data_IF_391069306063
#
_entry.id   IF_391069306063
#
_cell.length_a   1.000
_cell.length_b   1.000
_cell.length_c   1.000
_cell.angle_alpha   90.00
_cell.angle_beta   90.00
_cell.angle_gamma   90.00
#
_symmetry.space_group_name_H-M   'P 1'
#
loop_
_entity.id
_entity.type
_entity.pdbx_description
1 polymer ?
#
# COMPACT_ATOMS: atom_id res chain seq x y z
N UNK A 1 3.39 13.29 17.36
CA UNK A 1 2.81 12.08 17.11
C UNK A 1 1.47 12.05 16.05
N UNK A 2 2.39 11.14 15.22
CA UNK A 2 1.27 10.64 13.81
C UNK A 2 0.36 9.72 13.86
N UNK A 3 -0.89 10.37 13.62
CA UNK A 3 -1.62 9.24 13.61
C UNK A 3 -1.87 7.49 13.32
N UNK A 4 -2.10 6.80 13.68
CA UNK A 4 -2.16 5.59 13.71
C UNK A 4 -2.06 5.39 12.22
N UNK A 5 -1.90 4.54 11.55
CA UNK A 5 -2.27 4.33 10.33
C UNK A 5 -3.06 2.65 10.41
N UNK A 6 -4.08 2.50 9.31
CA UNK A 6 -4.94 1.78 9.76
C UNK A 6 -5.38 1.27 8.34
N UNK A 7 -5.31 0.51 7.48
CA UNK A 7 -6.37 -0.26 6.46
C UNK A 7 -7.25 -1.29 6.96
N UNK A 8 -8.39 -1.03 6.49
CA UNK A 8 -9.57 -1.36 6.77
C UNK A 8 -9.74 -3.11 6.07
N UNK A 9 -9.97 -4.15 6.64
CA UNK A 9 -10.02 -5.45 6.29
C UNK A 9 -10.88 -5.39 4.94
N UNK A 10 -11.90 -5.01 4.55
CA UNK A 10 -13.30 -4.47 2.98
C UNK A 10 -12.08 -4.15 2.56
N UNK A 11 -10.72 -2.87 2.17
CA UNK A 11 -10.39 -2.25 1.87
C UNK A 11 -9.03 -2.88 1.40
N UNK A 12 -8.43 -4.09 1.64
CA UNK A 12 -7.39 -5.06 1.65
C UNK A 12 -7.12 -4.75 -0.11
N UNK A 13 -8.16 -5.16 -1.00
CA UNK A 13 -7.80 -5.50 -2.36
C UNK A 13 -7.91 -4.19 -3.03
N UNK A 14 -8.86 -3.20 -2.71
CA UNK A 14 -8.49 -1.56 -2.76
C UNK A 14 -6.85 -0.72 -2.69
N UNK A 15 -6.28 -1.37 -1.68
CA UNK A 15 -5.12 -0.76 -1.08
C UNK A 15 -4.22 -1.76 -1.78
N UNK A 16 -4.03 -2.77 -1.91
CA UNK A 16 -3.16 -3.84 -2.99
C UNK A 16 -3.19 -3.11 -4.11
N UNK A 17 -3.95 -3.21 -4.74
CA UNK A 17 -4.21 -2.27 -6.26
C UNK A 17 -3.61 -0.69 -6.30
N UNK A 18 -3.85 -0.05 -5.32
CA UNK A 18 -3.14 1.31 -4.99
C UNK A 18 -1.50 1.51 -5.14
N UNK A 19 -1.15 0.50 -3.76
CA UNK A 19 0.06 0.27 -3.69
C UNK A 19 0.95 -0.29 -4.80
N UNK A 20 0.53 -1.09 -5.41
CA UNK A 20 0.56 -1.62 -6.63
C UNK A 20 1.21 -0.74 -8.22
N UNK A 21 -0.12 0.01 -8.40
CA UNK A 21 0.22 1.52 -8.90
C UNK A 21 0.77 2.05 -8.54
N UNK A 22 0.85 2.17 -7.48
CA UNK A 22 2.16 3.58 -6.84
C UNK A 22 3.57 3.10 -7.14
N UNK A 23 4.28 1.77 -6.45
CA UNK A 23 5.41 1.20 -6.96
C UNK A 23 5.80 1.35 -8.24
N UNK A 24 4.99 0.61 -9.01
CA UNK A 24 5.23 0.15 -10.53
C UNK A 24 4.95 1.42 -11.72
N UNK A 25 4.41 1.63 -10.99
CA UNK A 25 4.02 2.65 -12.61
C UNK A 25 5.04 3.94 -12.25
N UNK A 26 5.59 3.93 -13.40
CA UNK A 26 6.79 5.23 -13.23
C UNK A 26 6.35 6.69 -14.04
N UNK A 27 5.08 6.84 -13.75
CA UNK A 27 4.55 8.45 -13.88
C UNK A 27 3.59 8.38 -12.60
N UNK A 28 3.80 7.45 -11.52
CA UNK A 28 3.01 7.81 -10.41
C UNK A 28 3.93 8.74 -9.05
N UNK A 29 3.51 9.30 -8.90
CA UNK A 29 4.33 10.75 -7.65
C UNK A 29 4.04 10.00 -6.67
N UNK A 30 3.25 9.25 -6.13
CA UNK A 30 2.05 8.58 -4.83
C UNK A 30 2.75 8.10 -4.07
N UNK A 31 4.21 7.88 -4.36
CA UNK A 31 4.75 6.96 -3.54
C UNK A 31 6.62 6.72 -3.73
N UNK A 32 7.66 7.48 -3.25
CA UNK A 32 9.00 7.31 -3.12
C UNK A 32 10.01 6.40 -2.59
N UNK A 33 9.86 5.21 -2.99
CA UNK A 33 10.45 4.30 -2.43
C UNK A 33 11.90 4.37 -2.47
N UNK A 34 12.36 5.01 -3.37
CA UNK A 34 13.73 5.17 -3.03
C UNK A 34 14.39 6.32 -2.01
N UNK A 35 13.63 7.05 -1.83
CA UNK A 35 13.31 8.01 -0.76
C UNK A 35 13.41 7.32 0.88
N UNK A 36 12.18 6.34 0.40
CA UNK A 36 12.31 5.67 1.89
C UNK A 36 13.26 4.38 2.13
N UNK A 37 14.13 4.31 1.08
CA UNK A 37 15.53 3.18 1.65
C UNK A 37 16.36 4.14 1.83
N UNK A 38 16.77 5.44 1.25
CA UNK A 38 17.65 6.72 1.85
C UNK A 38 17.40 6.42 3.19
N UNK A 39 15.86 6.61 3.85
CA UNK A 39 15.63 6.78 5.00
C UNK A 39 16.24 5.50 6.39
N UNK A 40 15.86 4.37 5.92
CA UNK A 40 16.76 3.15 6.22
C UNK A 40 17.63 3.05 6.26
N UNK A 41 18.52 3.63 5.17
CA UNK A 41 20.07 3.31 5.60
C UNK A 41 20.40 4.16 6.17
N UNK A 42 19.88 5.37 6.51
CA UNK A 42 20.59 6.21 7.52
C UNK A 42 19.93 5.89 8.87
N UNK A 43 18.66 5.29 9.54
CA UNK A 43 18.12 4.73 10.79
C UNK A 43 18.96 3.22 10.66
N UNK A 44 19.19 2.54 9.74
CA UNK A 44 19.55 1.09 9.97
C UNK A 44 20.67 1.12 9.40
N UNK A 45 22.04 1.37 9.93
CA UNK A 45 23.01 1.28 8.78
C UNK A 45 23.67 -0.62 8.80
N UNK A 46 24.27 -0.39 7.82
CA UNK A 46 24.34 -2.02 7.16
C UNK A 46 23.85 -3.00 6.59
N UNK A 47 22.63 -2.29 6.31
CA UNK A 47 22.29 -2.85 5.31
C UNK A 47 22.03 -2.25 3.93
N UNK A 48 21.62 -2.32 3.26
CA UNK A 48 21.95 -1.81 1.08
C UNK A 48 20.41 -1.53 0.92
N UNK A 49 19.29 -0.95 1.90
CA UNK A 49 18.42 -0.88 1.53
C UNK A 49 17.70 -0.06 0.14
N UNK A 50 17.26 -0.30 -0.69
CA UNK A 50 17.19 0.30 -1.99
C UNK A 50 15.31 -0.11 -2.37
N UNK A 51 14.96 1.01 -3.71
CA UNK A 51 13.52 0.93 -3.86
C UNK A 51 13.30 -1.03 -4.36
N UNK A 52 13.95 -1.54 -4.92
CA UNK A 52 13.23 -2.42 -5.46
C UNK A 52 13.19 -4.04 -4.48
N UNK A 53 13.99 -3.77 -3.26
CA UNK A 53 13.27 -4.30 -2.22
C UNK A 53 12.07 -4.26 -1.53
N UNK A 54 11.83 -3.01 -1.42
CA UNK A 54 10.32 -2.79 -1.55
C UNK A 54 9.51 -2.97 -2.27
N UNK A 55 9.63 -2.77 -3.53
CA UNK A 55 8.64 -3.62 -5.22
C UNK A 55 9.11 -5.13 -5.14
N UNK A 56 9.72 -5.81 -4.76
CA UNK A 56 10.23 -7.55 -4.28
C UNK A 56 9.04 -7.41 -3.30
N UNK A 57 9.14 -7.13 -1.57
CA UNK A 57 8.37 -7.20 -0.96
C UNK A 57 6.49 -7.32 -1.25
N UNK A 58 6.40 -5.96 -1.54
CA UNK A 58 4.98 -6.01 -2.33
C UNK A 58 4.80 -7.43 -3.15
N UNK A 59 5.28 -7.66 -4.21
CA UNK A 59 5.33 -8.44 -5.52
C UNK A 59 4.99 -9.74 -4.35
N UNK A 60 6.06 -10.07 -3.34
CA UNK A 60 5.71 -11.44 -2.76
C UNK A 60 4.50 -11.59 -1.89
N UNK A 61 4.01 -10.13 -1.37
CA UNK A 61 2.68 -10.15 -0.67
C UNK A 61 1.73 -10.54 -1.92
N UNK A 62 1.71 -9.90 -3.07
CA UNK A 62 1.06 -9.87 -4.15
C UNK A 62 0.73 -11.33 -4.23
N UNK A 63 1.82 -12.11 -4.80
CA UNK A 63 1.97 -13.41 -5.08
C UNK A 63 1.24 -14.18 -4.20
N UNK A 64 1.34 -14.37 -3.30
CA UNK A 64 0.99 -14.86 -1.57
C UNK A 64 -0.82 -15.18 -1.87
N UNK A 65 -1.15 -13.50 -2.07
CA UNK A 65 -2.61 -13.17 -1.95
C UNK A 65 -3.13 -13.70 -3.49
N UNK A 66 -2.56 -14.62 -4.24
CA UNK A 66 -3.41 -14.68 -5.99
C UNK A 66 -2.76 -16.25 -5.40
N UNK A 67 -1.76 -16.68 -5.31
CA UNK A 67 -1.39 -17.97 -5.00
C UNK A 67 -2.64 -19.02 -4.34
N UNK A 68 -2.87 -18.45 -3.06
CA UNK A 68 -3.63 -18.58 -2.09
C UNK A 68 -4.89 -18.19 -1.17
N UNK A 69 -5.84 -17.80 -2.03
CA UNK A 69 -7.03 -16.60 -1.99
C UNK A 69 -7.96 -17.52 -0.42
N UNK A 70 -7.72 -18.70 -0.23
CA UNK A 70 -8.39 -18.91 1.10
C UNK A 70 -7.76 -18.89 1.94
N UNK A 71 -6.88 -18.74 2.12
CA UNK A 71 -5.65 -18.93 3.27
C UNK A 71 -5.37 -17.42 3.88
N UNK A 72 -5.57 -16.45 3.08
CA UNK A 72 -5.73 -15.40 3.99
C UNK A 72 -6.87 -14.48 3.66
N UNK A 73 -7.55 -14.46 5.24
CA UNK A 73 -9.04 -13.50 5.15
C UNK A 73 -8.62 -11.84 4.79
N UNK A 74 -9.69 -11.05 4.69
CA UNK A 74 -9.27 -9.80 5.25
C UNK A 74 -8.56 -9.26 5.90
N UNK A 75 -8.60 -9.48 7.06
CA UNK A 75 -7.88 -9.20 8.05
C UNK A 75 -6.46 -9.51 8.02
N UNK A 76 -6.47 -10.49 7.29
CA UNK A 76 -4.76 -10.88 7.49
C UNK A 76 -4.26 -10.08 6.25
N UNK A 77 -4.79 -10.10 4.73
CA UNK A 77 -4.43 -9.02 3.74
C UNK A 77 -4.26 -7.62 4.57
N UNK A 78 -5.00 -6.94 4.96
CA UNK A 78 -4.92 -5.89 5.87
C UNK A 78 -3.52 -5.41 6.42
N UNK A 79 -3.62 -6.46 7.28
CA UNK A 79 -1.90 -6.55 8.23
C UNK A 79 -0.98 -6.52 7.23
N UNK A 80 -0.70 -7.44 6.30
CA UNK A 80 0.37 -7.53 5.44
C UNK A 80 0.72 -6.34 4.90
N UNK A 81 -0.05 -6.17 4.17
CA UNK A 81 -0.33 -4.53 3.81
C UNK A 81 0.29 -3.46 4.40
N UNK A 82 -0.27 -3.10 5.30
CA UNK A 82 0.01 -2.29 6.90
C UNK A 82 1.63 -2.36 7.16
N UNK A 83 1.73 -3.76 7.40
CA UNK A 83 3.56 -4.13 7.34
C UNK A 83 4.31 -3.51 6.85
N UNK A 84 3.81 -4.09 5.17
CA UNK A 84 4.81 -3.55 4.49
C UNK A 84 4.16 -1.96 4.19
N UNK A 85 3.02 -1.03 4.62
CA UNK A 85 2.83 0.54 4.28
C UNK A 85 4.08 1.40 5.25
N UNK A 86 3.89 1.03 6.65
CA UNK A 86 4.80 1.18 7.68
C UNK A 86 6.01 1.04 7.50
N UNK A 87 6.65 0.09 6.80
CA UNK A 87 7.97 -0.04 6.44
C UNK A 87 8.35 1.20 5.35
N UNK A 88 7.90 0.78 4.26
CA UNK A 88 7.95 1.47 3.19
C UNK A 88 7.45 2.64 2.99
N UNK A 89 6.27 3.19 3.48
CA UNK A 89 5.53 4.58 2.99
C UNK A 89 5.77 5.86 4.10
N UNK A 90 6.41 6.48 3.75
CA UNK A 90 6.76 7.95 4.66
C UNK A 90 4.91 8.59 4.42
N UNK A 91 5.08 9.46 6.17
CA UNK A 91 4.03 10.34 5.98
C UNK A 91 3.48 10.67 5.24
N UNK A 92 4.02 11.45 4.29
CA UNK A 92 3.37 12.43 3.32
C UNK A 92 2.27 11.61 2.00
N UNK A 93 3.33 9.83 1.68
CA UNK A 93 3.32 9.78 0.56
C UNK A 93 2.32 9.05 1.32
N UNK A 94 1.65 8.48 2.42
CA UNK A 94 0.78 7.59 2.81
C UNK A 94 -0.77 8.66 2.35
N UNK A 95 -0.74 10.15 3.02
CA UNK A 95 -1.84 11.07 3.13
C UNK A 95 -2.33 10.83 1.40
N UNK A 96 -1.52 11.04 0.45
CA UNK A 96 -1.43 10.91 -0.87
C UNK A 96 -1.83 9.62 -1.58
N UNK A 97 -1.75 8.36 -1.09
CA UNK A 97 -2.29 7.08 -0.98
C UNK A 97 -3.48 6.96 -0.27
N UNK A 98 -3.81 7.34 0.85
CA UNK A 98 -5.54 7.47 1.09
C UNK A 98 -6.26 8.26 0.18
N UNK A 99 -5.48 9.38 -0.29
CA UNK A 99 -6.50 10.30 -1.48
C UNK A 99 -6.78 9.48 -2.58
N UNK A 100 -5.58 8.27 -2.74
CA UNK A 100 -5.92 7.37 -4.39
C UNK A 100 -7.14 6.31 -3.86
N UNK A 101 -6.91 5.48 -2.88
CA UNK A 101 -8.05 4.88 -1.92
C UNK A 101 -9.52 5.46 -2.04
N UNK A 102 -9.56 6.08 -1.83
CA UNK A 102 -10.71 7.14 -1.33
C UNK A 102 -11.28 7.15 -2.47
N UNK A 103 -10.41 7.71 -3.83
CA UNK A 103 -11.30 7.90 -4.84
C UNK A 103 -11.57 6.79 -5.65
N UNK A 104 -10.78 5.70 -5.45
CA UNK A 104 -11.01 4.38 -5.85
C UNK A 104 -12.75 3.99 -5.31
N UNK A 105 -12.60 3.75 -4.21
CA UNK A 105 -13.39 3.61 -3.08
C UNK A 105 -14.80 4.40 -3.77
N UNK A 106 -14.91 5.48 -4.34
CA UNK A 106 -15.91 6.32 -4.43
C UNK A 106 -16.30 5.61 -5.92
N UNK A 107 -15.39 5.32 -6.88
CA UNK A 107 -15.75 5.51 -8.17
C UNK A 107 -16.18 3.77 -8.23
N UNK A 108 -15.90 3.16 -7.43
CA UNK A 108 -16.52 1.43 -7.28
C UNK A 108 -18.07 1.85 -6.47
N UNK A 109 -18.35 2.83 -5.85
CA UNK A 109 -20.02 2.64 -5.24
C UNK A 109 -20.53 3.65 -6.61
N UNK A 110 -21.93 2.20 -7.23
CA UNK A 110 -22.42 2.89 -8.69
C UNK A 110 -23.28 3.99 -8.05
N UNK A 111 -23.72 5.15 -8.56
CA UNK A 111 -24.30 5.90 -8.53
C UNK A 111 -25.72 5.58 -8.92
N UNK A 112 -26.11 4.77 -7.70
CA UNK A 112 -27.57 4.31 -8.04
C UNK A 112 -28.68 4.82 -6.52
N UNK A 113 -28.19 5.95 -6.42
CA UNK A 113 -28.62 6.65 -5.28
C UNK A 113 -29.43 8.23 -5.98
N UNK A 114 -30.23 7.51 -7.11
CA UNK A 114 -31.70 8.50 -8.21
C UNK A 114 -32.62 7.86 -7.57
N UNK A 115 -33.90 7.92 -6.77
CA UNK A 115 -35.47 7.67 -6.04
C UNK A 115 -35.73 8.64 -5.74
N UNK A 116 -36.89 8.84 -5.73
CA UNK A 116 -38.06 8.22 -6.56
C UNK A 116 -38.01 8.59 -8.26
#
# INVERSE_FOLDING_TARGET
MGRKRVIAPEEASLWLSVLLDAAFDPASTALDLQRSADVQNHTEPGRDWQARHGQTDLLAIASDLTQYPHDYNDARRAELLLAWAERWVQPDDWQRLQGRVRKRRQRAVPITKWGP
#
